data_IF_020440215159
#
_entry.id   IF_020440215159
#
_cell.length_a   1.000
_cell.length_b   1.000
_cell.length_c   1.000
_cell.angle_alpha   90.00
_cell.angle_beta   90.00
_cell.angle_gamma   90.00
#
_symmetry.space_group_name_H-M   'P 1'
#
loop_
_entity.id
_entity.type
_entity.pdbx_description
1 polymer ?
#
# COMPACT_ATOMS: atom_id res chain seq x y z
N UNK A 1 63.01 -1.18 7.08
CA UNK A 1 61.54 -1.05 6.88
C UNK A 1 61.00 -2.31 6.90
N UNK A 2 60.55 -3.06 8.16
CA UNK A 2 59.60 -4.16 8.16
C UNK A 2 58.31 -3.39 7.62
N UNK A 3 57.80 -4.16 6.25
CA UNK A 3 56.89 -4.10 5.84
C UNK A 3 55.89 -4.64 6.72
N UNK A 4 54.63 -4.45 7.64
CA UNK A 4 54.05 -4.91 7.90
C UNK A 4 53.40 -5.92 7.57
N UNK A 5 52.92 -7.19 7.93
CA UNK A 5 52.21 -8.06 7.34
C UNK A 5 50.67 -7.36 6.97
N UNK A 6 50.21 -6.01 7.92
CA UNK A 6 49.12 -5.06 7.28
C UNK A 6 49.36 -4.66 6.14
N UNK A 7 50.77 -4.06 6.12
CA UNK A 7 50.91 -3.61 4.28
C UNK A 7 50.53 -4.37 2.91
N UNK A 8 50.82 -5.71 3.08
CA UNK A 8 50.90 -6.07 2.16
C UNK A 8 49.84 -6.83 1.98
N UNK A 9 48.47 -6.99 3.26
CA UNK A 9 46.98 -7.87 3.17
C UNK A 9 45.99 -6.17 2.91
N UNK A 10 46.34 -4.95 3.35
CA UNK A 10 45.52 -4.04 3.16
C UNK A 10 45.04 -3.89 1.44
N UNK A 11 45.62 -4.21 0.33
CA UNK A 11 45.29 -4.28 -1.04
C UNK A 11 44.83 -5.11 -1.28
N UNK A 12 44.37 -6.14 -0.93
CA UNK A 12 43.32 -7.48 -0.83
C UNK A 12 42.50 -7.44 0.09
N UNK A 13 41.74 -6.12 1.32
CA UNK A 13 41.19 -6.35 1.99
C UNK A 13 40.17 -4.94 1.16
N UNK A 14 41.44 -3.81 0.71
CA UNK A 14 40.50 -2.96 -0.51
C UNK A 14 39.82 -3.23 -1.23
N UNK A 15 40.13 -4.51 -1.82
CA UNK A 15 38.93 -4.66 -3.15
C UNK A 15 38.14 -5.49 -2.89
N UNK A 16 38.38 -6.75 -1.40
CA UNK A 16 37.23 -7.43 -0.69
C UNK A 16 36.43 -6.20 -0.63
N UNK A 17 36.27 -5.29 0.15
CA UNK A 17 35.95 -4.40 0.36
C UNK A 17 34.60 -3.33 -0.21
N UNK A 18 35.59 -3.40 -1.84
CA UNK A 18 35.23 -2.73 -2.88
C UNK A 18 34.18 -3.62 -3.33
N UNK A 19 34.45 -4.61 -3.76
CA UNK A 19 33.33 -5.70 -4.13
C UNK A 19 32.11 -5.69 -3.01
N UNK A 20 32.32 -6.23 -1.78
CA UNK A 20 31.27 -5.94 -0.81
C UNK A 20 30.20 -4.87 -0.61
N UNK A 21 31.32 -3.53 -1.14
CA UNK A 21 29.77 -2.52 -1.38
C UNK A 21 29.43 -2.53 -2.48
N UNK A 22 29.65 -2.91 -3.27
CA UNK A 22 29.34 -2.81 -5.00
C UNK A 22 28.10 -3.52 -4.75
N UNK A 23 28.35 -4.99 -4.28
CA UNK A 23 26.80 -6.06 -4.50
C UNK A 23 25.95 -5.39 -3.69
N UNK A 24 25.92 -4.58 -2.53
CA UNK A 24 25.39 -4.01 -0.92
C UNK A 24 24.68 -2.92 -1.99
N UNK A 25 25.64 -1.67 -2.79
CA UNK A 25 25.02 -0.71 -3.54
C UNK A 25 23.68 -1.39 -4.56
N UNK A 26 24.32 -1.98 -5.44
CA UNK A 26 23.45 -2.38 -6.05
C UNK A 26 21.89 -3.23 -5.71
N UNK A 27 21.98 -3.78 -4.97
CA UNK A 27 20.77 -4.20 -4.10
C UNK A 27 19.69 -3.50 -3.53
N UNK A 28 20.59 -2.00 -3.08
CA UNK A 28 20.02 -0.74 -2.43
C UNK A 28 19.37 -0.13 -3.55
N UNK A 29 20.18 0.18 -4.50
CA UNK A 29 20.00 1.00 -6.05
C UNK A 29 18.81 0.30 -6.74
N UNK A 30 18.74 -1.29 -6.96
CA UNK A 30 17.13 -1.93 -7.48
C UNK A 30 16.09 -1.66 -6.74
N UNK A 31 16.30 -1.69 -5.13
CA UNK A 31 15.08 -1.41 -4.50
C UNK A 31 14.65 0.14 -4.52
N UNK A 32 15.43 1.10 -4.49
CA UNK A 32 15.32 2.55 -5.01
C UNK A 32 14.63 2.63 -6.43
N UNK A 33 14.87 2.10 -7.26
CA UNK A 33 14.25 2.00 -8.69
C UNK A 33 13.43 1.38 -8.25
N UNK A 34 12.86 0.65 -7.93
CA UNK A 34 11.39 0.15 -7.69
C UNK A 34 10.79 1.07 -6.91
N UNK A 35 10.65 1.85 -6.21
CA UNK A 35 9.75 2.86 -5.12
C UNK A 35 9.81 4.34 -6.49
N UNK A 36 10.94 4.68 -7.07
CA UNK A 36 10.83 5.70 -7.62
C UNK A 36 10.36 5.69 -8.65
N UNK A 37 9.92 4.27 -9.21
CA UNK A 37 9.12 3.84 -10.45
C UNK A 37 7.54 3.75 -10.17
N UNK A 38 7.81 3.27 -8.85
CA UNK A 38 6.26 3.31 -8.37
C UNK A 38 5.95 4.56 -7.83
N UNK A 39 6.22 5.62 -7.32
CA UNK A 39 6.09 6.70 -7.39
C UNK A 39 6.10 7.68 -8.58
N UNK A 40 7.11 7.37 -9.80
CA UNK A 40 6.75 7.99 -11.00
C UNK A 40 5.53 7.50 -11.95
N UNK A 41 4.59 5.98 -11.72
CA UNK A 41 4.05 5.66 -12.35
C UNK A 41 2.63 6.88 -11.98
N UNK A 42 2.06 7.38 -13.04
CA UNK A 42 0.92 8.34 -13.13
C UNK A 42 -0.66 7.79 -12.47
N UNK A 43 -0.68 6.68 -12.55
CA UNK A 43 -2.08 5.33 -12.79
C UNK A 43 -2.38 5.44 -11.38
N UNK A 44 -1.25 5.67 -10.22
CA UNK A 44 -2.01 5.88 -8.71
C UNK A 44 -1.93 7.51 -8.04
N UNK A 45 -2.44 7.76 -7.83
CA UNK A 45 -2.41 8.93 -7.00
C UNK A 45 -3.36 9.44 -5.48
N UNK A 46 -2.44 10.11 -4.53
CA UNK A 46 -3.21 10.13 -3.25
C UNK A 46 -4.74 10.71 -3.43
N UNK A 47 -5.43 10.13 -2.65
CA UNK A 47 -6.25 10.48 -2.37
C UNK A 47 -7.29 9.17 -3.58
N UNK A 48 -6.75 8.45 -4.79
CA UNK A 48 -7.06 7.54 -5.29
C UNK A 48 -7.58 6.53 -4.39
N UNK A 49 -9.20 6.24 -4.93
CA UNK A 49 -10.05 4.40 -4.24
C UNK A 49 -9.29 3.75 -5.08
N UNK A 50 -8.54 2.28 -4.06
CA UNK A 50 -8.30 1.37 -4.63
C UNK A 50 -9.12 0.27 -4.12
N UNK A 51 -8.72 -1.19 -4.74
CA UNK A 51 -8.84 -2.28 -3.34
C UNK A 51 -7.39 -2.78 -3.31
N UNK A 52 -6.80 -2.94 -2.27
CA UNK A 52 -6.01 -3.65 -1.59
C UNK A 52 -5.99 -5.11 -0.97
N UNK A 53 -5.50 -6.14 -1.49
CA UNK A 53 -5.82 -7.66 -1.36
C UNK A 53 -7.49 -7.61 -0.83
N UNK A 54 -8.50 -7.17 -2.03
CA UNK A 54 -10.10 -7.26 -1.57
C UNK A 54 -10.53 -6.41 -0.94
N UNK A 55 -9.52 -5.27 0.04
CA UNK A 55 -10.24 -4.67 0.64
C UNK A 55 -10.39 -3.63 0.11
N UNK A 56 -10.80 -2.68 0.86
CA UNK A 56 -11.60 -1.33 -0.03
C UNK A 56 -10.12 -0.54 0.90
N UNK A 57 -9.62 0.31 0.07
CA UNK A 57 -8.70 1.25 0.60
C UNK A 57 -8.91 2.37 0.02
N UNK A 58 -7.76 3.70 0.42
CA UNK A 58 -7.36 4.89 -0.08
C UNK A 58 -6.23 5.37 -0.05
N UNK A 59 -5.44 5.51 -0.80
CA UNK A 59 -3.95 6.28 -1.05
C UNK A 59 -4.20 7.11 -0.25
N UNK A 60 -4.08 6.88 1.25
CA UNK A 60 -3.45 8.34 2.31
C UNK A 60 -2.29 9.36 1.46
N UNK A 61 -1.12 8.75 1.09
CA UNK A 61 -0.03 9.62 1.06
C UNK A 61 0.97 8.30 0.80
N UNK A 62 1.74 8.75 -0.91
CA UNK A 62 2.81 7.94 -1.51
C UNK A 62 4.50 8.59 -0.85
N UNK A 63 5.03 7.97 0.24
CA UNK A 63 6.49 8.30 0.44
C UNK A 63 7.47 8.02 -0.88
N UNK A 64 8.46 8.17 -0.36
CA UNK A 64 10.06 7.74 -0.83
C UNK A 64 10.01 6.48 -0.70
N UNK A 65 10.07 5.90 0.30
CA UNK A 65 10.25 4.82 1.26
C UNK A 65 8.75 3.65 1.32
N UNK A 66 7.80 4.20 1.74
CA UNK A 66 6.67 3.74 2.22
C UNK A 66 5.40 4.64 1.27
N UNK A 67 4.40 3.24 1.37
CA UNK A 67 3.16 4.39 0.73
C UNK A 67 1.77 4.38 1.75
N UNK A 68 1.48 4.75 2.42
CA UNK A 68 -0.03 4.79 3.53
C UNK A 68 -0.82 4.73 2.29
N UNK A 69 -1.52 3.23 3.23
CA UNK A 69 -3.35 3.12 2.89
C UNK A 69 -4.25 2.84 4.11
N UNK A 70 -5.42 3.89 3.77
CA UNK A 70 -6.54 3.60 4.54
C UNK A 70 -7.14 2.43 3.91
N UNK A 71 -7.48 1.32 5.01
CA UNK A 71 -7.79 0.77 4.87
C UNK A 71 -9.35 0.83 5.87
N UNK A 72 -10.67 0.20 4.88
CA UNK A 72 -11.84 -0.10 5.88
C UNK A 72 -11.87 -1.50 5.54
N UNK A 73 -11.94 -1.97 7.50
CA UNK A 73 -12.58 -2.96 7.52
C UNK A 73 -13.58 -3.76 6.86
N UNK A 74 -13.97 -4.61 6.33
CA UNK A 74 -15.04 -5.33 5.82
C UNK A 74 -15.46 -6.78 6.23
N UNK A 75 -16.24 -7.01 7.71
CA UNK A 75 -16.67 -8.11 8.02
C UNK A 75 -15.60 -8.75 9.20
N UNK A 76 -15.83 -9.71 10.14
CA UNK A 76 -15.33 -9.79 11.24
C UNK A 76 -15.59 -9.50 12.73
N UNK A 77 -14.75 -9.00 13.25
CA UNK A 77 -14.73 -8.26 14.62
C UNK A 77 -14.53 -6.78 14.52
N UNK A 78 -13.70 -6.45 13.23
CA UNK A 78 -13.18 -5.19 13.07
C UNK A 78 -14.34 -4.75 11.97
N UNK A 79 -15.73 -4.92 11.97
CA UNK A 79 -16.16 -4.31 10.80
C UNK A 79 -16.53 -3.02 10.73
N UNK A 80 -16.14 -2.25 9.92
CA UNK A 80 -16.31 -0.73 9.72
C UNK A 80 -14.86 0.24 10.56
N UNK A 81 -14.17 -0.48 11.23
CA UNK A 81 -12.73 0.12 10.95
C UNK A 81 -11.52 0.40 10.38
N UNK A 82 -11.05 2.08 10.22
CA UNK A 82 -10.22 2.52 9.61
C UNK A 82 -9.39 2.45 10.01
N UNK A 83 -8.08 1.73 9.52
CA UNK A 83 -6.83 1.48 9.83
C UNK A 83 -5.60 2.15 8.74
N UNK A 84 -4.60 2.47 9.10
CA UNK A 84 -3.10 3.32 7.92
C UNK A 84 -2.50 1.68 8.35
N UNK A 85 -2.06 1.42 7.16
CA UNK A 85 -1.39 0.22 6.81
C UNK A 85 -0.32 1.17 5.67
N UNK A 86 1.12 0.76 6.04
CA UNK A 86 2.18 1.27 6.17
C UNK A 86 2.74 0.12 5.37
N UNK A 87 2.79 0.61 4.15
CA UNK A 87 3.56 -0.89 3.02
C UNK A 87 4.58 -0.03 2.23
N UNK A 88 5.97 -0.90 2.26
CA UNK A 88 7.40 -0.61 1.61
C UNK A 88 7.20 -0.85 0.37
N UNK A 89 7.48 0.53 -0.37
CA UNK A 89 7.23 0.48 -1.90
C UNK A 89 7.23 -0.43 -2.87
N UNK A 90 8.99 -1.43 -1.97
CA UNK A 90 9.40 -2.51 -3.03
C UNK A 90 8.77 -3.61 -2.73
N UNK A 91 7.56 -3.79 -1.88
CA UNK A 91 6.42 -4.82 -1.51
C UNK A 91 5.27 -4.46 -2.46
N UNK A 92 4.44 -3.11 -2.90
CA UNK A 92 3.43 -2.66 -3.73
C UNK A 92 3.24 -3.76 -4.65
N UNK A 93 4.54 -3.90 -5.73
CA UNK A 93 4.18 -4.88 -6.79
C UNK A 93 3.90 -6.16 -6.48
N UNK A 94 3.72 -6.49 -5.48
CA UNK A 94 3.41 -8.03 -4.97
C UNK A 94 2.28 -7.87 -4.20
N UNK A 95 1.58 -7.21 -3.90
CA UNK A 95 -0.16 -6.98 -3.47
C UNK A 95 -0.86 -6.72 -4.68
N UNK A 96 -1.97 -7.30 -4.67
CA UNK A 96 -2.74 -7.38 -5.48
C UNK A 96 -3.75 -6.21 -4.99
N UNK A 97 -2.87 -4.40 -6.47
CA UNK A 97 -3.70 -3.48 -6.16
C UNK A 97 -4.63 -3.07 -7.41
N UNK A 98 -5.80 -2.99 -7.27
CA UNK A 98 -6.92 -2.73 -7.92
C UNK A 98 -7.19 -0.88 -8.09
N UNK A 99 -7.46 -0.16 -9.22
CA UNK A 99 -7.74 0.76 -8.99
C UNK A 99 -9.75 0.76 -9.43
N UNK A 100 -10.22 1.71 -8.09
CA UNK A 100 -11.55 1.80 -8.97
C UNK A 100 -12.05 3.44 -9.79
N UNK A 101 -11.86 2.54 -10.90
CA UNK A 101 -12.63 3.72 -11.92
C UNK A 101 -13.61 4.42 -11.81
N UNK A 102 -14.87 3.66 -11.21
CA UNK A 102 -16.13 3.59 -11.29
C UNK A 102 -16.95 3.17 -9.83
N UNK A 103 -17.39 3.52 -8.94
CA UNK A 103 -17.61 3.38 -7.79
C UNK A 103 -19.40 3.23 -8.48
N UNK A 104 -19.50 2.10 -7.91
CA UNK A 104 -21.60 1.81 -7.75
C UNK A 104 -21.90 1.63 -6.71
N UNK A 105 -21.23 2.25 -5.35
CA UNK A 105 -21.47 1.95 -3.95
C UNK A 105 -22.43 2.84 -3.44
N UNK A 106 -22.62 4.70 -4.12
CA UNK A 106 -23.81 5.40 -4.25
C UNK A 106 -24.93 5.10 -5.05
N UNK A 107 -25.31 4.53 -6.08
CA UNK A 107 -26.31 3.82 -6.46
C UNK A 107 -26.99 2.80 -5.56
N UNK A 108 -25.89 1.80 -5.29
CA UNK A 108 -26.60 0.67 -4.34
C UNK A 108 -26.87 1.13 -2.73
N UNK A 109 -26.49 2.15 -2.62
CA UNK A 109 -26.60 2.70 -1.32
C UNK A 109 -28.10 3.55 -1.22
N UNK A 110 -28.62 4.10 -2.83
CA UNK A 110 -29.72 4.73 -2.83
C UNK A 110 -30.84 3.59 -2.62
N UNK A 111 -30.35 2.60 -3.79
CA UNK A 111 -31.53 1.34 -3.52
C UNK A 111 -31.83 1.13 -2.32
N UNK A 112 -30.49 0.57 -1.73
CA UNK A 112 -31.16 0.26 -0.16
C UNK A 112 -31.58 0.96 0.95
N UNK A 113 -31.34 2.58 0.83
CA UNK A 113 -31.95 3.57 1.21
C UNK A 113 -33.51 3.46 1.01
N UNK A 114 -33.81 3.44 -0.23
CA UNK A 114 -35.41 3.50 -0.34
C UNK A 114 -36.12 2.54 -0.01
N UNK A 115 -35.59 1.21 -0.13
CA UNK A 115 -35.95 -0.06 0.49
C UNK A 115 -36.26 -0.36 2.06
N UNK A 116 -35.55 0.53 2.12
CA UNK A 116 -35.36 0.20 3.93
C UNK A 116 -36.57 1.43 4.31
N UNK A 117 -36.47 2.52 3.85
CA UNK A 117 -37.56 3.80 3.65
C UNK A 117 -39.33 2.88 3.63
N UNK A 118 -39.35 2.27 2.73
CA UNK A 118 -40.41 1.96 2.46
C UNK A 118 -40.61 0.68 3.15
N UNK A 119 -39.93 -0.53 4.03
CA UNK A 119 -39.95 -1.17 4.72
C UNK A 119 -40.47 -0.38 6.38
N UNK A 120 -39.54 0.58 6.87
CA UNK A 120 -39.79 1.46 7.97
C UNK A 120 -41.08 1.90 7.90
N UNK A 121 -41.66 2.66 6.64
CA UNK A 121 -43.30 3.24 6.49
C UNK A 121 -44.35 1.71 6.87
N UNK A 122 -44.12 0.78 6.39
CA UNK A 122 -44.75 -0.51 6.52
C UNK A 122 -44.84 -0.50 7.68
N UNK A 123 -44.02 -1.19 8.76
CA UNK A 123 -43.87 -1.01 9.80
C UNK A 123 -44.57 -0.56 10.99
N UNK A 124 -44.41 1.06 10.16
CA UNK A 124 -44.78 2.44 11.10
C UNK A 124 -46.44 2.51 11.05
N UNK A 125 -47.00 1.77 9.65
CA UNK A 125 -48.40 1.59 9.67
C UNK A 125 -48.81 0.13 9.54
N UNK A 126 -48.28 -0.46 10.33
CA UNK A 126 -48.81 -1.68 10.13
C UNK A 126 -48.82 -1.73 12.07
N UNK A 127 -48.47 -1.31 12.45
CA UNK A 127 -48.68 -1.01 14.28
C UNK A 127 -50.10 -0.76 14.24
N UNK A 128 -50.98 -0.35 13.31
CA UNK A 128 -51.93 -0.22 13.14
C UNK A 128 -53.22 -1.15 13.20
N UNK A 129 -53.13 -2.10 13.48
CA UNK A 129 -54.51 -3.18 14.29
C UNK A 129 -54.47 -3.55 15.79
#
# INVERSE_FOLDING_TARGET
>A
MSLGLTDILMPWIAVLMSIMIAIWFKDWATKLAKGIAFKLNPQFKEGDKVILDGERALIVKIGMTETVFGITKTGGEWDGDYIWRYVPNDRIPFLKLEKVVFDHTPHNNRSAIHNNSEEIKKIKNGDKK
#
